data_IF_174498119348
#
_entry.id   IF_174498119348
#
_cell.length_a   1.000
_cell.length_b   1.000
_cell.length_c   1.000
_cell.angle_alpha   90.00
_cell.angle_beta   90.00
_cell.angle_gamma   90.00
#
_symmetry.space_group_name_H-M   'P 1'
#
loop_
_entity.id
_entity.type
_entity.pdbx_description
1 polymer ?
#
# COMPACT_ATOMS: atom_id res chain seq x y z
N UNK A 1 -10.07 -5.62 14.17
CA UNK A 1 -8.64 -6.00 13.18
C UNK A 1 -9.05 -5.55 11.94
N UNK A 2 -8.00 -5.31 11.40
CA UNK A 2 -8.20 -4.67 9.88
C UNK A 2 -7.40 -5.98 9.14
N UNK A 3 -8.30 -6.50 8.18
CA UNK A 3 -8.61 -7.46 7.31
C UNK A 3 -8.47 -7.10 5.56
N UNK A 4 -7.67 -7.48 4.56
CA UNK A 4 -7.96 -7.55 3.45
C UNK A 4 -8.67 -7.84 2.78
N UNK A 5 -10.07 -7.70 1.98
CA UNK A 5 -10.94 -8.31 1.34
C UNK A 5 -10.33 -8.66 -0.14
N UNK A 6 -10.21 -9.54 -0.93
CA UNK A 6 -9.92 -9.93 -2.39
C UNK A 6 -11.07 -9.49 -2.84
N UNK A 7 -10.60 -8.31 -4.47
CA UNK A 7 -12.03 -7.91 -5.08
C UNK A 7 -12.06 -9.31 -6.23
N UNK A 8 -13.20 -9.81 -5.66
CA UNK A 8 -12.91 -11.36 -7.12
C UNK A 8 -13.44 -10.88 -8.59
N UNK A 9 -14.35 -9.64 -9.11
CA UNK A 9 -14.44 -8.91 -9.64
C UNK A 9 -13.73 -8.60 -10.99
N UNK A 10 -12.62 -8.43 -10.64
CA UNK A 10 -11.10 -8.00 -11.30
C UNK A 10 -11.20 -7.63 -12.61
N UNK A 11 -11.96 -5.63 -12.66
CA UNK A 11 -11.82 -5.57 -13.77
C UNK A 11 -10.28 -4.26 -13.42
N UNK A 12 -10.17 -3.75 -14.11
CA UNK A 12 -8.71 -3.07 -13.93
C UNK A 12 -8.92 -1.65 -13.47
N UNK A 13 -10.30 -0.96 -13.23
CA UNK A 13 -10.72 0.21 -12.37
C UNK A 13 -11.77 0.17 -11.05
N UNK A 14 -11.53 -1.23 -10.60
CA UNK A 14 -11.57 -1.51 -9.54
C UNK A 14 -10.51 -1.83 -8.51
N UNK A 15 -10.46 -1.65 -7.39
CA UNK A 15 -9.62 -2.03 -6.31
C UNK A 15 -8.99 -3.38 -6.00
N UNK A 16 -7.77 -4.27 -6.19
CA UNK A 16 -7.75 -5.64 -5.67
C UNK A 16 -7.91 -5.89 -4.63
N UNK A 17 -7.97 -5.24 -3.39
CA UNK A 17 -8.44 -5.19 -2.06
C UNK A 17 -9.18 -4.16 -1.62
N UNK A 18 -9.70 -4.56 -0.87
CA UNK A 18 -10.74 -3.22 -0.19
C UNK A 18 -10.09 -3.78 1.47
N UNK A 19 -9.93 -2.65 2.31
CA UNK A 19 -9.52 -2.77 3.66
C UNK A 19 -10.71 -2.60 4.66
N UNK A 20 -10.79 -3.51 5.61
CA UNK A 20 -11.86 -3.68 6.16
C UNK A 20 -11.02 -3.67 7.77
N UNK A 21 -11.72 -2.76 8.55
CA UNK A 21 -11.68 -2.90 10.32
C UNK A 21 -12.96 -3.47 10.82
N UNK A 22 -12.83 -4.90 10.72
CA UNK A 22 -14.07 -6.03 11.29
C UNK A 22 -15.17 -5.37 10.44
N UNK A 23 -16.38 -4.88 10.70
CA UNK A 23 -17.10 -4.94 9.51
C UNK A 23 -17.17 -3.69 8.38
N UNK A 24 -16.36 -2.67 8.71
CA UNK A 24 -16.35 -1.16 7.97
C UNK A 24 -15.33 -1.31 6.87
N UNK A 25 -15.55 -0.95 5.93
CA UNK A 25 -14.84 -0.53 4.68
C UNK A 25 -14.39 0.63 5.20
N UNK A 26 -12.99 0.59 4.90
CA UNK A 26 -12.17 1.69 5.28
C UNK A 26 -10.91 2.60 4.14
N UNK A 27 -11.07 1.52 3.55
CA UNK A 27 -9.86 1.93 2.26
C UNK A 27 -9.56 1.09 1.18
N UNK A 28 -8.98 0.93 0.18
CA UNK A 28 -8.77 0.38 -0.50
C UNK A 28 -7.13 0.26 -0.67
N UNK A 29 -6.78 -1.03 -1.57
CA UNK A 29 -5.53 -1.25 -2.36
C UNK A 29 -5.55 -1.77 -3.79
N UNK A 30 -4.84 -0.58 -4.58
CA UNK A 30 -5.42 -1.23 -5.91
C UNK A 30 -4.07 -1.68 -6.69
N UNK A 31 -4.39 -2.43 -8.03
CA UNK A 31 -3.29 -3.02 -8.37
C UNK A 31 -2.17 -3.71 -8.21
N UNK A 32 -1.99 -4.77 -7.11
CA UNK A 32 -0.16 -5.25 -6.45
C UNK A 32 -0.08 -6.33 -8.24
N UNK A 33 0.67 -6.32 -8.89
CA UNK A 33 1.10 -6.10 -10.25
C UNK A 33 2.13 -7.79 -10.04
N UNK A 34 2.38 -8.07 -11.40
CA UNK A 34 3.11 -9.58 -11.12
C UNK A 34 4.64 -8.97 -10.55
N UNK A 35 5.09 -7.96 -10.51
CA UNK A 35 6.59 -7.38 -9.90
C UNK A 35 6.23 -7.33 -8.40
N UNK A 36 5.13 -6.92 -7.88
CA UNK A 36 4.91 -6.58 -6.48
C UNK A 36 4.61 -5.32 -6.28
N UNK A 37 4.69 -4.39 -7.49
CA UNK A 37 4.74 -3.13 -7.20
C UNK A 37 3.09 -2.56 -6.87
N UNK A 38 2.78 -1.77 -6.13
CA UNK A 38 1.13 -1.13 -5.58
C UNK A 38 1.22 0.18 -5.97
N UNK A 39 -0.03 -0.19 -6.82
CA UNK A 39 -0.53 1.18 -7.31
C UNK A 39 -1.18 2.59 -6.64
N UNK A 40 -1.79 2.11 -5.62
CA UNK A 40 -2.35 3.34 -4.90
C UNK A 40 -2.73 2.14 -3.82
N UNK A 41 -2.42 2.61 -1.83
CA UNK A 41 -3.37 2.56 -0.87
C UNK A 41 -3.80 3.49 -0.33
N UNK A 42 -5.05 3.60 0.07
CA UNK A 42 -5.79 4.85 0.45
C UNK A 42 -6.72 4.06 1.83
N UNK A 43 -6.90 5.01 2.62
CA UNK A 43 -7.05 5.11 3.67
C UNK A 43 -8.23 5.94 3.67
N UNK A 44 -9.69 5.99 3.44
CA UNK A 44 -10.87 7.33 3.78
C UNK A 44 -10.41 7.92 4.87
N UNK A 45 -11.09 9.08 4.88
CA UNK A 45 -10.04 10.54 5.85
C UNK A 45 -10.50 10.62 6.99
N UNK A 46 -11.73 9.74 7.17
CA UNK A 46 -12.64 9.15 8.28
C UNK A 46 -11.36 8.30 9.25
N UNK A 47 -10.86 7.65 8.98
CA UNK A 47 -10.07 6.77 9.30
C UNK A 47 -8.37 6.90 9.71
N UNK A 48 -8.18 8.14 8.82
CA UNK A 48 -6.63 8.23 8.96
C UNK A 48 -6.23 8.35 10.31
N UNK A 49 -4.94 8.55 10.45
CA UNK A 49 -4.31 8.81 11.99
C UNK A 49 -4.62 7.77 12.59
N UNK A 50 -5.11 6.83 12.40
CA UNK A 50 -5.56 5.93 13.62
C UNK A 50 -4.70 4.56 13.18
N UNK A 51 -3.34 4.37 12.54
CA UNK A 51 -2.37 3.44 12.30
C UNK A 51 -2.98 1.95 11.70
N UNK A 52 -4.12 2.77 10.64
CA UNK A 52 -4.45 1.50 10.11
C UNK A 52 -3.81 1.21 8.46
N UNK A 53 -3.24 2.45 7.89
CA UNK A 53 -2.54 2.11 6.90
C UNK A 53 -1.29 1.50 7.47
N UNK A 54 -0.53 1.31 8.57
CA UNK A 54 0.27 0.31 8.68
C UNK A 54 -0.40 -1.05 8.69
N UNK A 55 -1.17 -1.29 9.35
CA UNK A 55 -2.01 -2.42 9.71
C UNK A 55 -2.25 -3.67 8.11
N UNK A 56 -2.60 -2.47 7.26
CA UNK A 56 -3.50 -2.89 6.12
C UNK A 56 -2.01 -3.17 5.27
N UNK A 57 -0.86 -2.96 5.47
CA UNK A 57 0.62 -3.17 4.60
C UNK A 57 0.98 -4.47 5.50
N UNK A 58 0.77 -4.44 6.63
CA UNK A 58 1.23 -5.72 7.27
C UNK A 58 0.64 -6.66 6.83
N UNK A 59 -0.69 -6.49 6.24
CA UNK A 59 -1.90 -7.46 6.10
C UNK A 59 -1.42 -8.41 4.95
N UNK A 60 -1.04 -7.34 4.02
CA UNK A 60 -0.71 -7.06 2.23
C UNK A 60 0.90 -8.00 2.80
N UNK A 61 1.98 -7.64 3.39
CA UNK A 61 3.08 -8.72 3.09
C UNK A 61 2.82 -9.95 3.66
N UNK A 62 1.83 -10.19 4.48
CA UNK A 62 1.82 -11.81 4.57
C UNK A 62 0.65 -12.49 3.62
N UNK A 63 0.16 -11.71 2.94
CA UNK A 63 -1.31 -12.42 1.82
C UNK A 63 0.17 -12.33 0.52
N UNK A 64 0.94 -11.64 0.63
CA UNK A 64 1.66 -11.92 -0.92
C UNK A 64 2.92 -12.51 -0.52
N UNK A 65 3.48 -12.67 0.23
CA UNK A 65 4.74 -12.98 0.64
C UNK A 65 5.79 -13.01 -0.24
N UNK A 66 6.17 -11.96 -1.10
CA UNK A 66 7.05 -11.18 -1.77
C UNK A 66 7.47 -10.13 -1.91
N UNK A 67 8.31 -9.44 -1.92
CA UNK A 67 8.83 -7.99 -1.93
C UNK A 67 7.73 -7.00 -2.92
N UNK A 68 7.84 -6.07 -2.20
CA UNK A 68 6.37 -5.01 -2.44
C UNK A 68 7.40 -3.87 -2.84
N UNK A 69 7.02 -2.77 -3.38
CA UNK A 69 7.33 -1.50 -4.24
C UNK A 69 6.04 -0.80 -4.60
N UNK A 70 6.85 0.34 -4.05
CA UNK A 70 5.67 1.76 -4.16
C UNK A 70 6.74 2.56 -4.54
N UNK A 71 6.13 3.96 -4.80
CA UNK A 71 6.32 5.24 -5.37
C UNK A 71 5.76 5.73 -3.97
N UNK A 72 6.38 6.83 -3.74
CA UNK A 72 5.77 7.89 -2.46
C UNK A 72 5.77 9.40 -2.45
N UNK A 73 5.20 9.96 -2.63
CA UNK A 73 5.35 11.54 -2.91
C UNK A 73 6.34 12.05 -2.16
N UNK A 74 7.16 12.78 -2.78
CA UNK A 74 8.61 13.31 -1.61
C UNK A 74 8.02 14.50 -0.69
N UNK A 75 6.95 15.27 -0.95
CA UNK A 75 6.19 16.03 0.32
C UNK A 75 5.15 15.14 1.07
N UNK A 76 4.99 13.80 0.44
CA UNK A 76 4.14 13.33 1.38
C UNK A 76 4.95 12.74 3.03
N UNK A 77 5.17 13.22 4.07
CA UNK A 77 5.57 12.90 5.01
C UNK A 77 5.25 11.86 5.86
N UNK A 78 3.76 12.05 6.14
CA UNK A 78 3.16 10.92 6.75
C UNK A 78 2.97 9.38 6.55
N UNK A 79 2.86 9.77 5.23
CA UNK A 79 2.75 8.44 4.36
C UNK A 79 4.20 7.37 4.04
N UNK A 80 5.17 8.48 3.92
CA UNK A 80 6.72 8.44 4.14
C UNK A 80 7.21 7.48 5.75
N UNK A 81 7.01 8.06 6.55
CA UNK A 81 6.78 7.50 7.77
C UNK A 81 6.57 6.36 8.47
N UNK A 82 4.80 5.99 7.60
CA UNK A 82 3.84 5.01 7.54
C UNK A 82 4.94 3.68 7.02
N UNK A 83 5.67 4.11 5.48
CA UNK A 83 6.09 3.12 4.75
C UNK A 83 8.01 2.48 5.38
N UNK A 84 8.10 3.65 6.16
CA UNK A 84 9.54 3.19 6.85
C UNK A 84 9.07 2.57 8.06
N UNK A 85 8.24 2.84 8.95
CA UNK A 85 7.98 2.32 9.83
C UNK A 85 7.58 0.66 9.85
N UNK A 86 6.85 0.15 8.45
CA UNK A 86 6.59 -1.15 8.35
C UNK A 86 7.81 -1.72 7.84
N UNK A 87 8.44 -0.99 7.12
CA UNK A 87 10.10 -2.08 6.74
C UNK A 87 10.00 -1.53 5.50
N UNK A 88 9.79 -0.60 4.78
CA UNK A 88 9.78 -0.55 3.45
C UNK A 88 10.96 0.49 3.20
N UNK A 89 12.07 0.68 2.56
CA UNK A 89 13.43 1.66 2.48
C UNK A 89 13.28 2.12 1.15
N UNK A 90 13.99 3.31 0.61
CA UNK A 90 13.96 4.03 -0.50
C UNK A 90 14.66 3.01 -1.59
N UNK A 91 14.42 3.18 -2.47
CA UNK A 91 15.43 2.08 -3.47
C UNK A 91 15.06 2.93 -5.26
N UNK A 92 16.22 3.48 -5.35
CA UNK A 92 16.39 4.10 -7.13
C UNK A 92 16.04 3.23 -8.41
N UNK A 93 16.17 1.41 -7.61
CA UNK A 93 16.39 0.95 -9.02
C UNK A 93 14.97 1.22 -9.70
N UNK A 94 13.97 1.20 -9.72
CA UNK A 94 12.56 1.46 -10.17
C UNK A 94 12.22 2.48 -10.60
N UNK A 95 12.70 3.29 -9.61
CA UNK A 95 12.16 4.92 -9.68
C UNK A 95 12.30 5.20 -10.98
N UNK A 96 11.56 5.47 -11.65
CA UNK A 96 11.65 5.98 -13.19
C UNK A 96 12.16 7.18 -12.96
N UNK A 97 10.87 7.85 -13.92
CA UNK A 97 11.23 9.46 -14.41
C UNK A 97 10.48 10.37 -13.80
N UNK A 98 9.48 9.92 -12.31
CA UNK A 98 8.75 10.45 -11.39
C UNK A 98 9.97 11.74 -10.79
N UNK A 99 9.80 12.90 -11.16
CA UNK A 99 11.40 13.44 -10.39
C UNK A 99 10.30 13.49 -8.92
N UNK A 100 9.14 13.79 -8.50
CA UNK A 100 8.71 14.51 -7.10
C UNK A 100 8.47 13.30 -6.37
N UNK A 101 8.32 11.77 -6.87
CA UNK A 101 8.49 10.29 -5.73
C UNK A 101 9.58 9.92 -5.74
N UNK A 102 9.30 9.01 -5.28
CA UNK A 102 10.50 8.18 -4.11
C UNK A 102 10.08 7.15 -4.37
N UNK A 103 11.00 5.88 -4.96
CA UNK A 103 10.76 4.42 -5.25
C UNK A 103 11.28 4.10 -3.54
N UNK A 104 10.12 2.83 -3.27
CA UNK A 104 10.31 2.19 -2.37
C UNK A 104 10.21 0.76 -2.09
N UNK A 105 11.15 -0.24 -1.25
CA UNK A 105 10.84 -1.22 -1.29
C UNK A 105 10.73 -2.18 -0.37
N UNK A 106 9.91 -2.86 0.04
CA UNK A 106 10.10 -3.69 1.25
C UNK A 106 10.59 -5.64 1.17
N UNK A 107 11.69 -5.99 1.62
CA UNK A 107 12.00 -7.07 1.19
C UNK A 107 11.35 -8.33 1.96
N UNK A 108 11.18 -9.30 1.40
CA UNK A 108 10.41 -10.30 2.15
C UNK A 108 11.32 -11.04 2.94
#
# INVERSE_FOLDING_TARGET
MVKLWYNCQGDAETPEYYIYNDRTRIGWIKNVDEDGYIDEILIYNSYRNMGYGKEALIALMNLEKRDLKLDVKVDNEQAMRCYLKVGFVPCEAWHQSKRDYIGMIWKN
#
